data_IF_508762105213
#
_entry.id   IF_508762105213
#
_cell.length_a   1.000
_cell.length_b   1.000
_cell.length_c   1.000
_cell.angle_alpha   90.00
_cell.angle_beta   90.00
_cell.angle_gamma   90.00
#
_symmetry.space_group_name_H-M   'P 1'
#
loop_
_entity.id
_entity.type
_entity.pdbx_description
1 polymer ?
#
# COMPACT_ATOMS: atom_id res chain seq x y z
N UNK A 1 9.02 13.77 -10.92
CA UNK A 1 7.92 12.54 -11.05
C UNK A 1 6.93 12.47 -10.00
N UNK A 2 5.48 12.33 -10.63
CA UNK A 2 4.69 11.60 -10.19
C UNK A 2 4.59 10.28 -9.76
N UNK A 3 5.39 9.81 -8.74
CA UNK A 3 5.21 8.15 -8.35
C UNK A 3 3.43 7.74 -8.25
N UNK A 4 3.17 6.87 -8.78
CA UNK A 4 1.77 6.40 -8.53
C UNK A 4 1.69 5.14 -7.41
N UNK A 5 2.74 4.87 -6.98
CA UNK A 5 2.93 4.06 -6.18
C UNK A 5 2.75 4.54 -4.90
N UNK A 6 2.04 4.00 -3.70
CA UNK A 6 1.63 4.41 -2.21
C UNK A 6 1.65 3.01 -1.59
N UNK A 7 2.60 3.58 -0.78
CA UNK A 7 3.74 2.58 -0.51
C UNK A 7 2.96 3.57 1.38
N UNK A 8 2.61 3.10 2.51
CA UNK A 8 1.79 3.26 3.30
C UNK A 8 2.50 2.49 4.52
N UNK A 9 2.71 1.39 4.45
CA UNK A 9 3.74 0.17 5.55
C UNK A 9 5.07 0.06 5.50
N UNK A 10 5.54 -0.39 6.06
CA UNK A 10 7.22 -1.01 5.91
C UNK A 10 6.67 -2.38 4.83
N UNK A 11 5.76 -3.40 5.07
CA UNK A 11 5.50 -4.70 4.50
C UNK A 11 5.14 -4.26 2.53
N UNK A 12 4.55 -2.75 1.99
CA UNK A 12 4.37 -2.30 1.61
C UNK A 12 5.72 -1.83 0.44
N UNK A 13 6.81 -1.55 1.36
CA UNK A 13 8.43 -1.31 0.62
C UNK A 13 8.59 -2.64 0.40
N UNK A 14 8.33 -3.32 1.23
CA UNK A 14 8.84 -4.81 0.93
C UNK A 14 8.82 -5.60 -0.01
N UNK A 15 7.39 -5.41 -0.26
CA UNK A 15 6.24 -6.07 -1.58
C UNK A 15 6.88 -5.18 -2.74
N UNK A 16 7.12 -3.77 -2.81
CA UNK A 16 7.58 -3.05 -4.12
C UNK A 16 9.37 -3.57 -4.47
N UNK A 17 9.69 -3.37 -3.36
CA UNK A 17 11.30 -4.00 -3.28
C UNK A 17 11.61 -5.50 -4.24
N UNK A 18 10.28 -6.29 -3.62
CA UNK A 18 10.55 -7.55 -4.16
C UNK A 18 10.25 -7.52 -5.68
N UNK A 19 9.28 -6.76 -6.21
CA UNK A 19 9.05 -6.99 -7.62
C UNK A 19 10.11 -5.78 -8.32
N UNK A 20 10.96 -4.77 -7.61
CA UNK A 20 11.72 -4.39 -8.09
C UNK A 20 13.16 -5.23 -8.55
N UNK A 21 13.34 -6.02 -7.37
CA UNK A 21 14.44 -7.21 -7.57
C UNK A 21 14.61 -8.14 -8.78
N UNK A 22 13.04 -8.49 -8.78
CA UNK A 22 12.61 -9.72 -9.43
C UNK A 22 12.19 -9.17 -11.20
N UNK A 23 11.84 -7.68 -11.45
CA UNK A 23 11.77 -7.87 -13.06
C UNK A 23 12.75 -7.32 -13.23
N UNK A 24 12.94 -6.75 -14.53
CA UNK A 24 13.83 -6.57 -15.81
C UNK A 24 13.83 -4.70 -15.23
N UNK A 25 14.45 -4.56 -15.59
CA UNK A 25 14.68 -2.93 -14.89
C UNK A 25 15.65 -1.70 -15.43
N UNK A 26 15.38 -0.53 -15.59
CA UNK A 26 16.40 0.93 -16.28
C UNK A 26 16.04 1.75 -15.12
N UNK A 27 17.06 2.59 -15.27
CA UNK A 27 16.94 4.02 -14.13
C UNK A 27 16.56 5.01 -15.24
N UNK A 28 16.07 6.04 -14.85
CA UNK A 28 15.32 6.89 -15.47
C UNK A 28 16.05 8.34 -15.40
N UNK A 29 17.20 8.05 -14.86
CA UNK A 29 18.15 9.53 -14.49
C UNK A 29 19.65 8.89 -14.15
N UNK A 30 20.82 9.67 -13.92
CA UNK A 30 21.93 9.28 -13.49
C UNK A 30 21.62 8.92 -11.49
N UNK A 31 20.76 8.23 -11.32
CA UNK A 31 20.88 7.86 -9.87
C UNK A 31 20.55 6.18 -9.85
N UNK A 32 21.75 5.53 -9.45
CA UNK A 32 22.16 4.18 -9.47
C UNK A 32 20.99 3.21 -8.31
N UNK A 33 20.85 2.82 -8.75
CA UNK A 33 19.94 1.10 -7.82
C UNK A 33 21.15 1.25 -6.53
N UNK A 34 22.16 1.30 -6.14
CA UNK A 34 23.22 1.37 -5.24
C UNK A 34 22.37 2.97 -4.74
N UNK A 35 22.66 3.69 -5.00
CA UNK A 35 22.76 4.97 -4.38
C UNK A 35 20.70 5.46 -3.57
N UNK A 36 19.70 4.59 -4.63
CA UNK A 36 18.46 4.64 -3.92
C UNK A 36 18.09 3.28 -2.55
N UNK A 37 18.56 2.66 -2.67
CA UNK A 37 18.59 1.17 -1.85
C UNK A 37 19.50 1.86 -0.81
N UNK A 38 20.75 2.13 -0.67
CA UNK A 38 21.54 2.93 0.38
C UNK A 38 20.93 3.98 1.53
N UNK A 39 20.16 4.53 0.18
CA UNK A 39 19.45 5.98 1.06
C UNK A 39 18.41 5.53 1.74
N UNK A 40 17.87 4.71 1.47
CA UNK A 40 16.64 4.04 1.94
C UNK A 40 17.09 3.18 3.48
N UNK A 41 18.36 2.61 3.33
CA UNK A 41 18.88 1.77 4.27
C UNK A 41 19.07 2.66 5.32
N UNK A 42 20.29 3.85 5.15
CA UNK A 42 20.58 4.90 5.99
C UNK A 42 19.41 5.56 6.81
N UNK A 43 18.20 5.79 5.70
CA UNK A 43 17.14 6.94 6.37
C UNK A 43 16.55 5.74 7.18
N UNK A 44 16.14 5.09 7.06
CA UNK A 44 15.24 3.63 8.40
C UNK A 44 16.73 3.28 9.46
N UNK A 45 17.61 3.14 9.24
CA UNK A 45 18.66 3.13 10.34
C UNK A 45 18.62 4.01 11.28
N UNK A 46 18.56 5.26 10.71
CA UNK A 46 19.00 6.67 11.81
C UNK A 46 17.54 7.30 12.02
N UNK A 47 16.66 6.39 11.99
CA UNK A 47 15.36 6.50 12.27
C UNK A 47 15.15 5.26 13.69
N UNK A 48 16.06 3.84 13.76
CA UNK A 48 16.15 3.41 14.80
C UNK A 48 17.20 3.56 15.17
N UNK A 49 18.16 4.04 15.37
CA UNK A 49 19.74 3.98 16.17
C UNK A 49 19.54 5.33 17.10
N UNK A 50 18.55 5.99 17.21
CA UNK A 50 18.63 7.15 18.50
C UNK A 50 19.96 8.07 18.79
N UNK A 51 20.84 8.25 17.77
CA UNK A 51 22.22 8.82 17.57
C UNK A 51 21.35 10.20 17.66
N UNK A 52 21.37 10.89 18.62
CA UNK A 52 20.99 12.40 19.11
C UNK A 52 21.93 13.19 17.50
N UNK A 53 20.73 13.17 17.07
CA UNK A 53 20.79 15.26 16.22
C UNK A 53 20.72 15.86 17.38
N UNK A 54 21.45 16.37 18.47
CA UNK A 54 21.52 17.32 19.29
C UNK A 54 22.02 18.32 19.05
N UNK A 55 21.31 18.67 17.65
CA UNK A 55 20.80 20.18 17.43
C UNK A 55 19.99 20.96 17.99
N UNK A 56 20.11 21.19 19.22
CA UNK A 56 19.48 22.30 19.76
C UNK A 56 18.33 23.10 19.13
N UNK A 57 16.91 22.06 18.74
CA UNK A 57 15.83 23.12 18.04
C UNK A 57 15.49 24.10 18.89
N UNK A 58 15.26 25.54 18.77
CA UNK A 58 14.53 26.30 19.11
C UNK A 58 12.61 25.82 19.26
N UNK A 59 12.00 26.55 19.88
CA UNK A 59 10.62 26.89 19.70
C UNK A 59 9.83 26.83 18.74
N UNK A 60 10.53 27.54 17.82
CA UNK A 60 9.82 28.13 16.43
C UNK A 60 10.50 26.96 15.07
N UNK A 61 11.80 26.20 15.67
CA UNK A 61 11.96 25.21 14.33
C UNK A 61 11.21 24.16 14.59
N UNK A 62 10.72 23.71 15.97
CA UNK A 62 9.62 23.01 16.40
C UNK A 62 8.45 22.68 15.89
N UNK A 63 7.88 24.32 15.38
CA UNK A 63 6.51 24.41 15.07
C UNK A 63 6.70 24.43 13.25
N UNK A 64 7.67 24.88 13.24
CA UNK A 64 8.06 24.65 11.59
C UNK A 64 8.21 22.88 11.10
N UNK A 65 8.87 22.41 12.42
CA UNK A 65 8.94 20.61 12.04
C UNK A 65 7.73 20.38 11.68
N UNK A 66 7.02 20.37 12.45
CA UNK A 66 4.92 20.14 12.34
C UNK A 66 4.60 20.36 11.25
N UNK A 67 4.61 21.54 10.63
CA UNK A 67 4.12 22.59 9.80
C UNK A 67 4.68 21.48 8.49
N UNK A 68 5.89 21.65 8.13
CA UNK A 68 6.31 20.58 7.41
C UNK A 68 6.31 19.12 7.13
N UNK A 69 5.79 18.88 8.42
CA UNK A 69 5.49 17.25 7.90
C UNK A 69 3.84 16.87 7.95
N UNK A 70 2.88 17.66 8.21
CA UNK A 70 1.50 18.07 8.09
C UNK A 70 1.31 18.17 6.51
N UNK A 71 2.36 19.37 5.85
CA UNK A 71 2.64 19.01 4.78
C UNK A 71 2.76 18.27 3.83
N UNK A 72 3.82 17.77 4.45
CA UNK A 72 4.36 16.05 3.28
C UNK A 72 3.13 15.37 3.27
N UNK A 73 2.99 15.19 4.82
CA UNK A 73 1.71 14.05 4.91
C UNK A 73 0.49 14.60 4.20
N UNK A 74 0.03 15.35 4.00
CA UNK A 74 -1.32 15.88 3.33
C UNK A 74 -0.91 16.00 2.14
N UNK A 75 0.27 16.31 1.69
CA UNK A 75 0.77 15.93 -0.08
C UNK A 75 0.98 14.60 -0.76
N UNK A 76 1.57 13.88 0.34
CA UNK A 76 1.63 12.05 0.32
C UNK A 76 2.84 12.39 -0.93
N UNK A 77 3.58 13.01 -1.11
CA UNK A 77 4.73 12.53 -2.15
C UNK A 77 6.14 13.72 -2.26
N UNK A 78 6.79 12.96 -2.40
CA UNK A 78 8.34 14.40 -2.63
C UNK A 78 7.79 14.61 -4.58
N UNK A 79 8.77 15.71 -5.15
CA UNK A 79 8.40 16.27 -6.37
C UNK A 79 9.76 16.28 -7.09
N UNK A 80 10.11 16.94 -6.01
CA UNK A 80 12.11 17.06 -6.54
C UNK A 80 13.35 16.71 -5.20
N UNK A 81 14.24 15.70 -6.08
CA UNK A 81 15.13 15.30 -4.94
C UNK A 81 15.80 16.29 -4.29
N UNK A 82 15.68 17.76 -4.19
CA UNK A 82 16.61 18.81 -3.98
C UNK A 82 15.46 18.63 -2.18
N UNK A 83 14.17 18.50 -2.06
CA UNK A 83 13.68 18.22 -1.01
C UNK A 83 13.99 17.45 -0.08
N UNK A 84 14.42 16.36 -0.44
CA UNK A 84 15.42 15.45 0.14
C UNK A 84 16.65 15.86 0.47
N UNK A 85 16.81 15.77 1.99
CA UNK A 85 18.19 16.13 2.37
C UNK A 85 19.03 15.15 2.39
N UNK A 86 20.43 15.19 1.68
CA UNK A 86 21.52 14.45 1.13
C UNK A 86 21.29 13.48 0.05
N UNK A 87 20.72 13.68 -0.53
CA UNK A 87 20.13 12.61 -2.05
C UNK A 87 20.29 13.29 -3.01
N UNK A 88 20.84 12.83 -3.98
CA UNK A 88 21.48 11.27 -3.71
C UNK A 88 22.61 11.69 -3.38
N UNK A 89 23.22 10.34 -2.42
CA UNK A 89 24.56 10.35 -1.65
C UNK A 89 25.28 9.79 -2.81
N UNK A 90 26.83 10.05 -2.64
CA UNK A 90 27.84 9.28 -3.48
C UNK A 90 27.30 7.82 -3.60
N UNK A 91 27.63 7.10 -4.80
CA UNK A 91 27.30 6.28 -5.25
C UNK A 91 28.90 4.76 -4.55
N UNK A 92 28.38 3.93 -4.07
CA UNK A 92 29.37 2.62 -3.58
C UNK A 92 29.22 1.74 -4.86
N UNK A 93 28.56 1.94 -5.76
CA UNK A 93 28.76 0.76 -6.93
C UNK A 93 28.66 -0.65 -6.43
N UNK A 94 27.78 -1.16 -5.57
CA UNK A 94 27.42 -2.47 -5.14
C UNK A 94 25.76 -2.19 -4.83
N UNK A 95 25.20 -2.27 -5.99
CA UNK A 95 23.58 -2.46 -5.75
C UNK A 95 23.06 -3.92 -5.23
N UNK A 96 23.80 -5.20 -4.79
CA UNK A 96 23.42 -6.34 -4.16
C UNK A 96 23.68 -5.64 -2.51
N UNK A 97 24.77 -5.83 -2.63
CA UNK A 97 25.32 -5.14 -0.79
C UNK A 97 23.59 -3.83 -0.24
N UNK A 98 23.65 -3.31 -1.36
CA UNK A 98 22.74 -2.03 -0.59
C UNK A 98 21.20 -2.71 -0.85
N UNK A 99 20.89 -3.31 -1.41
CA UNK A 99 19.64 -4.13 -1.06
C UNK A 99 19.48 -5.09 -0.22
N UNK A 100 20.65 -5.55 0.45
CA UNK A 100 20.47 -6.91 1.08
C UNK A 100 20.45 -5.66 2.45
N UNK A 101 21.42 -4.44 2.38
CA UNK A 101 21.22 -3.65 3.58
C UNK A 101 19.74 -2.93 3.74
N UNK A 102 19.09 -2.63 2.95
CA UNK A 102 17.87 -2.21 2.88
C UNK A 102 16.87 -3.50 3.27
N UNK A 103 16.91 -4.55 3.01
CA UNK A 103 16.12 -5.80 3.48
C UNK A 103 16.47 -5.78 5.17
N UNK A 104 17.52 -5.60 5.15
CA UNK A 104 18.08 -5.76 7.14
C UNK A 104 17.33 -4.38 7.38
N UNK A 105 17.28 -3.23 6.99
CA UNK A 105 16.68 -1.75 8.03
C UNK A 105 15.46 -2.23 8.02
N UNK A 106 14.41 -2.35 7.06
CA UNK A 106 12.79 -2.55 6.77
C UNK A 106 12.79 -3.69 8.01
N UNK A 107 13.42 -4.79 8.23
CA UNK A 107 13.58 -5.81 9.32
C UNK A 107 13.40 -5.28 10.30
N UNK A 108 14.92 -4.66 10.91
CA UNK A 108 14.89 -3.92 12.01
C UNK A 108 14.17 -2.94 12.49
N UNK A 109 13.73 -2.19 11.51
CA UNK A 109 12.25 -1.01 11.78
C UNK A 109 11.04 -2.15 12.30
N UNK A 110 10.41 -2.94 11.38
CA UNK A 110 9.69 -4.20 12.23
C UNK A 110 9.71 -4.37 13.28
N UNK A 111 11.01 -4.78 13.65
CA UNK A 111 11.60 -5.44 15.38
C UNK A 111 11.41 -4.22 16.28
N UNK A 112 11.94 -3.03 15.74
CA UNK A 112 12.41 -1.84 16.53
C UNK A 112 11.02 -2.04 17.57
N UNK A 113 10.82 -1.53 19.01
CA UNK A 113 9.87 -1.70 19.93
C UNK A 113 10.76 -0.67 21.27
N UNK A 114 11.91 0.09 20.75
CA UNK A 114 12.27 1.18 21.15
C UNK A 114 11.97 2.35 21.22
N UNK A 115 12.57 3.54 21.49
CA UNK A 115 12.05 4.87 21.08
C UNK A 115 13.10 4.62 19.86
N UNK A 116 12.53 5.81 19.36
CA UNK A 116 12.88 6.29 17.76
C UNK A 116 13.61 7.57 17.50
N UNK A 117 14.37 7.86 16.71
CA UNK A 117 15.46 8.81 16.61
C UNK A 117 14.03 10.18 16.44
N UNK A 118 14.79 11.49 16.78
CA UNK A 118 14.24 12.88 15.69
C UNK A 118 14.54 13.14 14.45
N UNK A 119 13.70 13.33 14.16
CA UNK A 119 13.97 13.47 12.74
C UNK A 119 14.27 15.12 12.30
N UNK A 120 15.48 15.18 12.14
CA UNK A 120 15.95 16.38 11.48
C UNK A 120 14.99 17.17 11.26
N UNK A 121 14.26 17.57 10.30
CA UNK A 121 13.04 18.49 9.89
C UNK A 121 11.97 18.20 10.89
N UNK A 122 11.32 17.32 11.12
CA UNK A 122 10.22 16.82 11.48
C UNK A 122 9.66 17.36 12.75
N UNK A 123 11.38 16.28 13.81
CA UNK A 123 11.46 16.72 14.99
C UNK A 123 11.17 15.19 15.82
N UNK A 124 9.94 15.14 16.73
CA UNK A 124 10.13 13.36 17.78
C UNK A 124 9.04 13.32 16.77
N UNK A 125 8.82 12.13 16.47
CA UNK A 125 7.91 10.98 15.71
C UNK A 125 7.84 9.78 16.43
N UNK A 126 6.41 9.60 16.04
CA UNK A 126 6.61 8.38 16.72
C UNK A 126 6.62 6.71 15.11
N UNK A 127 6.32 5.70 15.55
CA UNK A 127 6.55 4.46 15.00
C UNK A 127 5.70 4.49 13.37
N UNK A 128 4.26 5.06 13.38
CA UNK A 128 3.39 5.03 12.56
C UNK A 128 3.87 6.38 11.70
N UNK A 129 4.41 7.55 12.24
CA UNK A 129 4.65 8.97 11.13
C UNK A 129 6.07 8.38 10.57
N UNK A 130 6.68 7.67 11.65
CA UNK A 130 8.28 7.05 10.45
C UNK A 130 7.86 6.37 9.42
N UNK A 131 7.25 5.36 10.07
CA UNK A 131 6.86 4.33 8.51
C UNK A 131 5.79 5.49 7.77
N UNK A 132 5.09 6.34 7.58
CA UNK A 132 4.49 7.28 6.46
C UNK A 132 5.30 7.83 5.85
N UNK A 133 6.71 8.24 6.51
CA UNK A 133 7.66 9.15 5.53
C UNK A 133 8.48 8.26 4.85
N UNK A 134 9.02 6.64 5.49
CA UNK A 134 9.37 6.06 4.74
C UNK A 134 8.89 5.40 3.71
N UNK A 135 7.61 5.14 3.42
CA UNK A 135 6.46 4.54 2.74
C UNK A 135 6.58 6.34 1.72
N UNK A 136 6.51 7.67 1.49
CA UNK A 136 6.04 8.32 0.96
C UNK A 136 7.90 8.43 0.42
N UNK A 137 8.75 8.38 1.13
CA UNK A 137 10.41 8.45 0.93
C UNK A 137 10.63 7.60 -0.21
N UNK A 138 10.54 6.31 -0.09
CA UNK A 138 10.44 4.82 -1.29
C UNK A 138 9.71 4.95 -2.13
N UNK A 139 7.97 5.39 -2.13
CA UNK A 139 7.41 5.87 -3.14
C UNK A 139 7.92 6.82 -4.49
N UNK A 140 9.08 7.59 -3.57
CA UNK A 140 9.21 8.74 -4.41
C UNK A 140 10.76 8.40 -5.36
N UNK A 141 11.49 7.53 -4.49
CA UNK A 141 12.93 6.79 -5.32
C UNK A 141 13.00 6.05 -5.50
N UNK A 142 11.90 5.00 -5.64
CA UNK A 142 11.55 3.80 -6.60
C UNK A 142 11.23 4.37 -8.09
N UNK A 143 10.50 5.38 -7.63
CA UNK A 143 9.70 6.44 -9.10
C UNK A 143 11.06 6.64 -9.95
N UNK A 144 12.11 6.21 -9.74
CA UNK A 144 13.40 6.69 -10.57
C UNK A 144 13.82 4.87 -11.11
N UNK A 145 13.05 4.15 -11.07
CA UNK A 145 13.10 2.93 -11.64
C UNK A 145 12.13 2.51 -12.66
N UNK A 146 12.38 2.47 -13.79
CA UNK A 146 11.75 1.86 -14.70
C UNK A 146 11.74 0.13 -14.65
N UNK A 147 10.48 0.02 -14.61
CA UNK A 147 10.37 -1.80 -14.58
C UNK A 147 9.77 -1.95 -15.75
N UNK A 148 10.77 -3.07 -17.01
CA UNK A 148 9.78 -3.82 -18.08
C UNK A 148 8.90 -4.70 -17.83
N UNK A 149 7.94 -5.03 -19.05
CA UNK A 149 7.18 -6.30 -18.96
C UNK A 149 5.87 -6.16 -17.91
N UNK A 150 5.32 -4.79 -17.04
CA UNK A 150 4.90 -5.12 -15.71
C UNK A 150 3.87 -4.91 -15.77
N UNK A 151 2.85 -4.82 -16.70
CA UNK A 151 1.17 -4.70 -16.54
C UNK A 151 0.72 -6.12 -16.25
N UNK A 152 1.72 -7.09 -16.38
CA UNK A 152 0.88 -8.51 -15.80
C UNK A 152 1.40 -9.19 -14.56
N UNK A 153 2.42 -8.86 -13.82
CA UNK A 153 3.14 -9.22 -12.76
C UNK A 153 2.79 -8.29 -11.36
N UNK A 154 2.48 -6.75 -11.80
CA UNK A 154 1.22 -5.86 -10.99
C UNK A 154 0.12 -6.91 -10.56
N UNK A 155 -1.49 -6.90 -12.30
CA UNK A 155 -1.96 -7.14 -11.70
C UNK A 155 -2.27 -9.07 -11.55
N UNK A 156 -1.22 -9.71 -11.92
CA UNK A 156 -1.12 -11.26 -11.19
C UNK A 156 -0.98 -11.06 -9.81
N UNK A 157 -0.20 -10.46 -8.90
CA UNK A 157 -0.16 -10.87 -7.91
C UNK A 157 -1.82 -10.02 -6.97
N UNK A 158 -2.27 -8.96 -7.47
CA UNK A 158 -3.33 -8.82 -6.95
C UNK A 158 -4.47 -9.88 -7.18
N UNK A 159 -4.56 -10.04 -8.26
CA UNK A 159 -5.19 -11.16 -8.86
C UNK A 159 -5.29 -12.48 -7.58
N UNK A 160 -4.24 -12.54 -7.16
CA UNK A 160 -3.92 -13.99 -6.83
C UNK A 160 -4.30 -13.39 -5.26
N UNK A 161 -3.52 -12.48 -4.43
CA UNK A 161 -4.04 -11.61 -3.37
C UNK A 161 -6.03 -11.73 -3.12
N UNK A 162 -6.34 -11.05 -4.53
CA UNK A 162 -7.80 -10.92 -4.55
C UNK A 162 -8.54 -12.49 -4.27
N UNK A 163 -7.75 -13.70 -4.65
CA UNK A 163 -8.56 -14.63 -5.22
C UNK A 163 -8.48 -15.44 -3.18
N UNK A 164 -6.97 -15.17 -2.72
CA UNK A 164 -7.09 -15.79 -1.35
C UNK A 164 -7.63 -15.09 -0.84
N UNK A 165 -7.75 -13.74 -0.88
CA UNK A 165 -8.90 -13.01 -0.08
C UNK A 165 -10.50 -13.62 -0.21
N UNK A 166 -11.20 -13.95 -1.46
CA UNK A 166 -12.03 -14.57 -1.67
C UNK A 166 -12.66 -15.69 -1.46
N UNK A 167 -11.42 -16.51 -1.38
CA UNK A 167 -11.13 -18.27 -1.18
C UNK A 167 -11.09 -18.32 0.62
N UNK A 168 -10.98 -17.11 1.50
CA UNK A 168 -10.60 -16.89 3.25
C UNK A 168 -12.02 -16.78 3.36
N UNK A 169 -12.87 -15.63 2.60
CA UNK A 169 -14.05 -14.88 3.02
C UNK A 169 -15.21 -16.17 2.66
N UNK A 170 -14.75 -16.91 1.67
CA UNK A 170 -15.69 -18.24 1.57
C UNK A 170 -15.86 -19.16 2.38
N UNK A 171 -14.46 -19.91 2.62
CA UNK A 171 -13.93 -20.51 3.75
C UNK A 171 -14.63 -19.82 5.24
N UNK A 172 -14.31 -18.91 5.46
CA UNK A 172 -15.26 -18.21 7.57
C UNK A 172 -16.35 -18.34 6.74
N UNK A 173 -17.67 -18.03 5.64
CA UNK A 173 -18.77 -17.84 5.62
C UNK A 173 -19.43 -19.62 5.27
N UNK A 174 -18.22 -20.38 4.93
CA UNK A 174 -19.10 -21.93 4.45
C UNK A 174 -19.02 -22.43 6.40
N UNK A 175 -17.70 -21.86 7.21
CA UNK A 175 -17.75 -22.32 8.59
C UNK A 175 -19.38 -22.06 9.15
N UNK A 176 -19.59 -20.82 9.06
CA UNK A 176 -20.09 -19.99 10.19
C UNK A 176 -21.93 -20.43 9.34
N UNK A 177 -22.12 -21.23 8.20
CA UNK A 177 -23.42 -21.60 7.87
C UNK A 177 -23.05 -22.71 8.23
N UNK A 178 -22.41 -23.80 8.26
CA UNK A 178 -21.97 -25.46 8.66
C UNK A 178 -22.15 -25.25 10.73
N UNK A 179 -22.17 -23.83 11.35
CA UNK A 179 -22.22 -24.65 12.38
C UNK A 179 -23.79 -23.75 12.73
N UNK A 180 -24.17 -23.23 12.11
CA UNK A 180 -25.74 -22.65 12.12
C UNK A 180 -26.41 -23.91 12.10
N UNK A 181 -26.23 -24.69 11.27
CA UNK A 181 -27.15 -26.16 10.49
C UNK A 181 -27.06 -27.17 11.48
N UNK A 182 -26.09 -26.65 12.48
CA UNK A 182 -25.75 -28.10 13.49
C UNK A 182 -26.51 -28.22 14.99
N UNK A 183 -26.92 -27.28 14.49
CA UNK A 183 -27.68 -26.88 16.47
C UNK A 183 -29.33 -26.96 16.01
N UNK A 184 -30.06 -28.09 15.57
CA UNK A 184 -31.27 -28.23 16.22
C UNK A 184 -31.88 -29.29 15.87
N UNK A 185 -31.86 -30.52 16.57
CA UNK A 185 -32.97 -31.76 16.87
C UNK A 185 -34.46 -31.41 16.33
N UNK A 186 -34.79 -32.12 15.20
CA UNK A 186 -35.97 -32.25 15.01
C UNK A 186 -36.93 -32.97 16.37
N UNK A 187 -38.41 -32.83 16.24
CA UNK A 187 -39.19 -33.59 16.23
C UNK A 187 -40.22 -33.33 15.26
N UNK A 188 -41.06 -34.26 14.36
CA UNK A 188 -42.22 -34.38 14.05
C UNK A 188 -43.12 -33.42 13.79
N UNK A 189 -43.66 -33.30 12.73
CA UNK A 189 -45.11 -32.62 12.12
C UNK A 189 -45.31 -32.54 10.92
N UNK A 190 -46.61 -33.98 10.53
CA UNK A 190 -47.27 -33.72 9.31
C UNK A 190 -47.52 -32.46 8.90
N UNK A 191 -47.68 -31.85 7.06
CA UNK A 191 -49.22 -32.10 6.61
C UNK A 191 -48.91 -30.82 5.37
N UNK A 192 -49.14 -31.73 4.08
CA UNK A 192 -49.53 -31.15 3.22
C UNK A 192 -49.35 -30.35 2.21
N UNK A 193 -48.57 -30.72 1.50
CA UNK A 193 -49.31 -30.28 -0.32
C UNK A 193 -49.64 -29.13 -0.79
N UNK A 194 -49.02 -27.62 -1.50
CA UNK A 194 -49.73 -27.43 -2.19
C UNK A 194 -49.03 -26.84 -3.26
N UNK A 195 -48.49 -27.22 -4.51
CA UNK A 195 -48.08 -26.83 -5.41
C UNK A 195 -48.84 -25.86 -6.30
N UNK A 196 -48.60 -24.33 -6.17
CA UNK A 196 -49.39 -23.70 -7.42
C UNK A 196 -48.70 -22.30 -8.37
N UNK A 197 -48.62 -23.48 -9.34
CA UNK A 197 -48.07 -23.08 -10.97
C UNK A 197 -49.23 -21.81 -10.79
N UNK A 198 -49.12 -20.62 -11.42
CA UNK A 198 -49.71 -19.41 -11.76
C UNK A 198 -48.63 -18.95 -13.36
N UNK A 199 -49.56 -19.25 -14.11
CA UNK A 199 -49.15 -19.33 -15.60
C UNK A 199 -48.99 -17.41 -16.57
N UNK A 200 -48.46 -17.29 -17.30
CA UNK A 200 -48.39 -16.19 -18.08
C UNK A 200 -50.01 -15.69 -18.56
N UNK A 201 -50.09 -14.33 -18.96
CA UNK A 201 -51.14 -13.95 -19.30
C UNK A 201 -50.46 -12.81 -20.31
N UNK A 202 -50.18 -13.39 -21.51
CA UNK A 202 -50.37 -12.38 -22.90
C UNK A 202 -51.35 -11.76 -23.29
N UNK A 203 -51.57 -10.19 -23.08
CA UNK A 203 -53.00 -9.65 -23.42
C UNK A 203 -52.11 -9.04 -24.88
N UNK A 204 -52.39 -9.61 -26.12
CA UNK A 204 -52.42 -8.88 -27.34
C UNK A 204 -53.78 -7.81 -27.42
N UNK A 205 -53.88 -6.69 -27.82
CA UNK A 205 -54.80 -5.90 -28.37
C UNK A 205 -54.45 -4.61 -29.01
N UNK A 206 -54.54 -4.81 -30.26
CA UNK A 206 -54.69 -4.46 -31.77
C UNK A 206 -56.09 -3.78 -32.01
N UNK A 207 -55.97 -2.28 -32.43
CA UNK A 207 -57.32 -1.76 -33.16
C UNK A 207 -57.23 -0.42 -32.87
N UNK A 208 -56.21 0.47 -33.87
CA UNK A 208 -56.66 1.21 -35.25
C UNK A 208 -58.23 2.40 -35.30
N UNK A 209 -57.94 3.04 -36.05
CA UNK A 209 -58.36 4.26 -36.79
C UNK A 209 -58.26 5.71 -35.47
N UNK A 210 -58.26 6.57 -35.95
CA UNK A 210 -58.36 7.55 -37.00
C UNK A 210 -58.71 8.96 -36.81
N UNK A 211 -57.88 10.02 -37.55
CA UNK A 211 -58.65 10.75 -38.32
C UNK A 211 -59.40 12.13 -37.67
N UNK A 212 -58.56 13.36 -37.67
CA UNK A 212 -59.02 14.38 -38.21
C UNK A 212 -59.50 15.29 -37.13
N UNK A 213 -59.12 16.83 -37.52
CA UNK A 213 -59.95 18.20 -37.06
C UNK A 213 -60.46 18.56 -36.42
N UNK A 214 -59.98 19.89 -35.75
CA UNK A 214 -59.92 21.13 -36.65
C UNK A 214 -58.87 21.74 -35.74
#
# INVERSE_FOLDING_TARGET
>A
MKSTLKLKTIDDIEKELSIIITCEKKQKSDITLSQIFDFLAESIELSIQGVGYTTKRTTVNKLLGKYKFAKLISTGHYTKANQIPGFPPRDLGDPESAQLRLKTSLTAFKLHSGPFADHPVFGELDKKQWEKIHGILSSFLFGYIQLFGDEKLRFAKDRENKKERNFSEKKQNHHQRKNEDKGESKPSGHNNRKWKNKKKSHYKGNKNQGGGHK
#
